data_IF_578860078392
#
_entry.id   IF_578860078392
#
_cell.length_a   1.000
_cell.length_b   1.000
_cell.length_c   1.000
_cell.angle_alpha   90.00
_cell.angle_beta   90.00
_cell.angle_gamma   90.00
#
_symmetry.space_group_name_H-M   'P 1'
#
loop_
_entity.id
_entity.type
_entity.pdbx_description
1 polymer ?
#
# COMPACT_ATOMS: atom_id res chain seq x y z
N UNK A 1 59.25 9.82 -9.10
CA UNK A 1 57.92 8.90 -9.88
C UNK A 1 57.40 8.42 -8.92
N UNK A 2 55.84 8.67 -9.07
CA UNK A 2 54.57 7.76 -8.65
C UNK A 2 54.86 7.15 -7.56
N UNK A 3 53.49 6.79 -6.79
CA UNK A 3 52.26 6.48 -7.11
C UNK A 3 51.19 6.71 -5.83
N UNK A 4 50.29 7.54 -6.16
CA UNK A 4 49.15 8.00 -5.10
C UNK A 4 48.49 6.69 -5.39
N UNK A 5 48.11 5.73 -3.97
CA UNK A 5 47.17 4.46 -3.76
C UNK A 5 46.10 5.50 -3.23
N UNK A 6 45.35 5.74 -4.02
CA UNK A 6 43.85 6.36 -4.40
C UNK A 6 43.18 4.89 -3.53
N UNK A 7 43.13 4.66 -2.25
CA UNK A 7 41.82 3.55 -1.57
C UNK A 7 40.22 4.32 -2.13
N UNK A 8 40.28 3.62 -3.28
CA UNK A 8 38.23 3.55 -3.62
C UNK A 8 37.33 3.14 -2.89
N UNK A 9 36.76 3.79 -2.19
CA UNK A 9 35.51 3.73 -1.19
C UNK A 9 34.17 3.59 -2.52
N UNK A 10 34.12 2.39 -2.94
CA UNK A 10 33.39 1.51 -3.74
C UNK A 10 31.86 1.94 -3.09
N UNK A 11 31.50 3.05 -3.07
CA UNK A 11 30.01 3.29 -2.58
C UNK A 11 29.02 2.76 -3.68
N UNK A 12 28.48 1.74 -3.60
CA UNK A 12 27.52 0.72 -4.31
C UNK A 12 26.31 1.84 -3.64
N UNK A 13 25.56 2.65 -4.66
CA UNK A 13 24.00 3.00 -4.03
C UNK A 13 23.39 2.09 -4.70
N UNK A 14 22.83 1.15 -3.71
CA UNK A 14 22.17 0.27 -3.84
C UNK A 14 20.56 0.83 -4.17
N UNK A 15 19.60 0.91 -5.44
CA UNK A 15 18.99 1.59 -5.92
C UNK A 15 18.03 0.71 -4.76
N UNK A 16 17.65 0.52 -3.91
CA UNK A 16 16.72 -0.55 -2.99
C UNK A 16 15.55 -0.08 -3.51
N UNK A 17 14.75 -0.60 -3.97
CA UNK A 17 13.45 -0.86 -4.48
C UNK A 17 12.63 -1.33 -3.11
N UNK A 18 12.06 0.23 -2.94
CA UNK A 18 11.14 -0.02 -1.82
C UNK A 18 9.80 -0.56 -1.45
N UNK A 19 9.62 -1.42 -0.87
CA UNK A 19 8.43 -2.48 -1.14
C UNK A 19 7.06 -1.38 -0.83
N UNK A 20 6.40 -1.84 -1.82
CA UNK A 20 5.07 -1.20 -2.32
C UNK A 20 3.33 -1.73 -2.20
N UNK A 21 2.77 -1.09 -2.08
CA UNK A 21 1.36 -1.69 -2.36
C UNK A 21 0.90 -1.08 -3.30
N UNK A 22 -0.09 -1.21 -4.17
CA UNK A 22 -1.04 -1.04 -5.26
C UNK A 22 -1.70 0.61 -5.05
N UNK A 23 -2.05 0.51 -6.03
CA UNK A 23 -2.84 1.44 -6.60
C UNK A 23 -4.61 1.68 -7.00
N UNK A 24 -5.14 2.52 -6.04
CA UNK A 24 -6.63 2.42 -6.34
C UNK A 24 -7.05 3.53 -6.89
N UNK A 25 -7.93 3.59 -7.66
CA UNK A 25 -8.84 4.97 -8.38
C UNK A 25 -10.14 4.83 -8.06
N UNK A 26 -11.21 5.46 -7.53
CA UNK A 26 -12.48 5.19 -7.50
C UNK A 26 -12.85 5.34 -9.05
N UNK A 27 -14.26 4.68 -9.32
CA UNK A 27 -14.85 4.90 -10.39
C UNK A 27 -15.07 5.82 -10.96
N UNK A 28 -15.19 6.71 -10.41
CA UNK A 28 -16.02 8.80 -10.38
C UNK A 28 -14.90 9.58 -10.20
N UNK A 29 -13.61 9.14 -9.90
CA UNK A 29 -12.29 10.18 -9.17
C UNK A 29 -11.42 9.71 -10.49
N UNK A 30 -10.85 10.47 -10.81
CA UNK A 30 -9.64 10.84 -11.68
C UNK A 30 -8.25 10.86 -11.33
N UNK A 31 -8.14 10.57 -10.06
CA UNK A 31 -6.56 10.49 -9.39
C UNK A 31 -6.67 9.12 -8.79
N UNK A 32 -5.58 8.52 -8.94
CA UNK A 32 -4.82 7.56 -8.74
C UNK A 32 -4.70 8.01 -7.09
N UNK A 33 -4.44 6.18 -6.29
CA UNK A 33 -3.77 6.60 -4.60
C UNK A 33 -3.33 5.34 -4.60
N UNK A 34 -1.78 5.59 -3.79
CA UNK A 34 -1.54 4.69 -3.40
C UNK A 34 -1.89 4.28 -1.98
N UNK A 35 -2.53 2.68 -1.94
CA UNK A 35 -3.27 1.84 -1.17
C UNK A 35 -2.61 2.32 0.63
N UNK A 36 -2.79 2.95 1.31
CA UNK A 36 -2.12 3.41 2.61
C UNK A 36 -1.55 4.44 2.59
N UNK A 37 -1.68 5.35 1.62
CA UNK A 37 -1.12 6.77 1.45
C UNK A 37 -2.11 7.60 2.81
N UNK A 38 -1.73 9.47 2.90
CA UNK A 38 -2.45 9.89 3.81
C UNK A 38 -3.21 11.08 3.63
N UNK A 39 -3.23 10.05 1.85
CA UNK A 39 -4.55 11.57 1.47
C UNK A 39 -5.79 11.79 2.08
N UNK A 40 -6.05 13.29 2.21
CA UNK A 40 -7.29 13.63 3.06
C UNK A 40 -8.81 13.22 1.93
N UNK A 41 -8.47 13.08 0.47
CA UNK A 41 -9.22 12.69 -0.70
C UNK A 41 -9.72 11.43 -0.39
N UNK A 42 -8.37 10.26 0.01
CA UNK A 42 -8.91 9.40 -0.44
C UNK A 42 -9.29 8.92 0.99
N UNK A 43 -9.07 9.55 2.38
CA UNK A 43 -9.57 9.36 3.43
C UNK A 43 -10.97 9.51 3.41
N UNK A 44 -11.17 10.60 2.68
CA UNK A 44 -12.86 10.68 2.66
C UNK A 44 -13.51 9.27 2.18
N UNK A 45 -12.96 9.51 0.42
CA UNK A 45 -13.69 8.80 -0.48
C UNK A 45 -13.80 6.95 0.32
N UNK A 46 -12.76 6.25 0.80
CA UNK A 46 -12.24 5.79 1.60
C UNK A 46 -12.66 4.74 2.71
N UNK A 47 -12.91 6.11 3.65
CA UNK A 47 -13.09 5.76 5.21
C UNK A 47 -14.63 6.43 5.07
N UNK A 48 -14.54 7.76 5.10
CA UNK A 48 -16.04 8.59 4.97
C UNK A 48 -17.07 8.25 4.75
N UNK A 49 -16.67 7.59 3.33
CA UNK A 49 -17.74 6.65 2.71
C UNK A 49 -18.33 5.02 3.30
N UNK A 50 -17.38 4.84 4.38
CA UNK A 50 -17.47 3.41 4.82
C UNK A 50 -17.04 2.58 3.65
N UNK A 51 -16.57 2.41 2.43
CA UNK A 51 -16.46 1.56 1.41
C UNK A 51 -15.24 0.99 2.33
N UNK A 52 -14.25 0.80 2.96
CA UNK A 52 -13.11 -0.05 3.31
C UNK A 52 -13.22 -0.97 3.64
N UNK A 53 -14.49 -0.42 4.62
CA UNK A 53 -14.97 -1.68 5.92
C UNK A 53 -15.73 -3.30 5.47
N UNK A 54 -16.57 -2.34 4.22
CA UNK A 54 -17.29 -3.72 3.18
C UNK A 54 -15.86 -4.57 2.30
N UNK A 55 -15.02 -3.40 1.91
CA UNK A 55 -13.70 -4.53 1.32
C UNK A 55 -12.96 -5.34 2.17
N UNK A 56 -12.54 -4.70 3.16
CA UNK A 56 -11.89 -5.75 4.86
C UNK A 56 -12.97 -7.14 4.82
N UNK A 57 -14.52 -6.44 5.40
CA UNK A 57 -15.39 -7.37 5.18
C UNK A 57 -15.70 -8.76 4.35
N UNK A 58 -15.10 -8.54 2.91
CA UNK A 58 -15.59 -9.21 1.33
C UNK A 58 -14.09 -9.63 1.46
N UNK A 59 -13.08 -9.21 2.05
CA UNK A 59 -11.78 -9.82 1.39
C UNK A 59 -10.91 -10.99 2.32
N UNK A 60 -10.89 -12.18 1.99
CA UNK A 60 -10.51 -13.57 2.43
C UNK A 60 -9.01 -12.94 3.17
N UNK A 61 -9.10 -12.03 4.01
CA UNK A 61 -7.39 -11.93 4.90
C UNK A 61 -7.88 -12.18 6.06
N UNK A 62 -6.73 -11.90 7.26
CA UNK A 62 -6.85 -12.82 8.47
C UNK A 62 -7.47 -12.07 9.42
N UNK A 63 -8.58 -12.18 9.91
CA UNK A 63 -9.49 -11.81 10.48
C UNK A 63 -8.66 -10.36 11.26
N UNK A 64 -7.72 -11.11 11.99
CA UNK A 64 -6.85 -10.33 13.16
C UNK A 64 -6.04 -9.03 12.75
N UNK A 65 -6.06 -9.42 11.08
CA UNK A 65 -5.43 -7.74 10.31
C UNK A 65 -6.32 -6.99 9.99
N UNK A 66 -7.52 -7.43 9.69
CA UNK A 66 -8.52 -6.39 9.06
C UNK A 66 -8.77 -5.36 10.05
N UNK A 67 -9.03 -5.17 11.16
CA UNK A 67 -8.74 -4.40 12.55
C UNK A 67 -7.46 -3.03 12.46
N UNK A 68 -6.31 -3.74 12.17
CA UNK A 68 -5.26 -2.67 11.77
C UNK A 68 -4.77 -2.41 10.50
N UNK A 69 -5.17 -3.32 9.46
CA UNK A 69 -5.50 -2.01 8.22
C UNK A 69 -6.52 -1.12 8.08
N UNK A 70 -7.64 -0.89 8.80
CA UNK A 70 -8.59 -0.38 9.18
C UNK A 70 -7.82 0.87 9.64
N UNK A 71 -6.78 0.50 11.51
CA UNK A 71 -6.20 1.72 11.87
C UNK A 71 -5.60 2.12 11.71
N UNK A 72 -5.07 1.72 10.54
CA UNK A 72 -3.82 2.39 9.45
C UNK A 72 -4.03 3.08 8.31
N UNK A 73 -5.31 3.09 7.87
CA UNK A 73 -5.57 3.70 7.00
C UNK A 73 -6.46 4.72 6.94
N UNK A 74 -7.55 4.71 8.23
CA UNK A 74 -8.71 5.39 8.38
C UNK A 74 -8.97 6.00 9.28
N UNK A 75 -8.22 5.84 10.34
CA UNK A 75 -7.90 6.51 11.97
C UNK A 75 -6.61 7.55 11.88
N UNK A 76 -6.67 8.47 12.83
CA UNK A 76 -5.66 9.46 13.20
C UNK A 76 -3.59 8.80 13.26
N UNK A 77 -4.05 7.48 13.36
CA UNK A 77 -2.84 6.58 13.25
C UNK A 77 -2.50 6.17 11.84
N UNK A 78 -2.78 6.66 10.84
CA UNK A 78 -2.43 6.50 9.38
C UNK A 78 -1.23 6.48 9.17
N UNK A 79 -0.34 5.65 8.87
CA UNK A 79 0.98 5.07 8.12
C UNK A 79 1.14 4.03 6.96
N UNK A 80 1.55 4.64 6.10
CA UNK A 80 2.60 4.02 4.84
C UNK A 80 3.05 2.93 5.51
N UNK A 81 4.25 2.82 6.04
CA UNK A 81 4.66 1.89 6.64
C UNK A 81 4.05 0.64 6.98
N UNK A 82 3.67 0.79 8.15
CA UNK A 82 3.08 -0.21 8.77
C UNK A 82 1.88 -0.50 7.66
N UNK A 83 1.51 -0.01 6.67
CA UNK A 83 0.15 -0.59 5.70
C UNK A 83 0.91 -1.85 4.60
N UNK A 84 1.84 -1.17 4.18
CA UNK A 84 3.00 -1.88 3.33
C UNK A 84 3.53 -2.96 4.18
N UNK A 85 3.48 -3.29 5.28
CA UNK A 85 4.01 -4.16 6.36
C UNK A 85 2.99 -5.43 6.45
N UNK A 86 1.80 -4.79 7.01
CA UNK A 86 0.98 -5.72 7.06
C UNK A 86 0.39 -5.98 5.14
N UNK A 87 0.49 -5.68 4.44
CA UNK A 87 0.19 -6.46 3.26
C UNK A 87 1.52 -7.16 2.50
N UNK A 88 2.33 -6.84 3.01
CA UNK A 88 4.02 -7.86 3.08
C UNK A 88 3.85 -8.89 3.85
N UNK A 89 3.03 -8.92 4.86
CA UNK A 89 2.68 -10.75 5.81
C UNK A 89 1.36 -11.40 5.17
N UNK A 90 0.50 -11.00 4.02
CA UNK A 90 -0.32 -11.75 3.30
C UNK A 90 0.13 -12.43 2.16
N UNK A 91 -0.35 -13.88 2.33
CA UNK A 91 0.15 -14.39 1.02
C UNK A 91 -0.17 -14.00 0.07
N UNK A 92 0.40 -14.17 -1.12
CA UNK A 92 -0.10 -13.70 -2.40
C UNK A 92 -1.55 -14.29 -2.70
N UNK A 93 -2.57 -15.19 -2.54
CA UNK A 93 -4.30 -15.48 -2.46
C UNK A 93 -4.44 -14.17 -1.62
N UNK A 94 -4.19 -14.00 -0.66
CA UNK A 94 -4.64 -12.88 0.28
C UNK A 94 -4.62 -11.80 0.12
N UNK A 95 -3.26 -11.24 -0.68
CA UNK A 95 -3.61 -9.98 -1.60
C UNK A 95 -4.25 -10.09 -3.01
N UNK A 96 -4.26 -11.20 -3.47
CA UNK A 96 -5.04 -11.03 -4.61
C UNK A 96 -6.62 -10.74 -4.05
N UNK A 97 -6.78 -11.08 -2.78
CA UNK A 97 -8.67 -10.97 -2.30
C UNK A 97 -8.49 -9.94 -2.21
N UNK A 98 -7.69 -9.13 -1.38
CA UNK A 98 -7.81 -8.04 -1.12
C UNK A 98 -8.12 -6.87 -2.07
N UNK A 99 -7.39 -6.81 -3.49
CA UNK A 99 -7.67 -6.58 -4.57
C UNK A 99 -8.78 -6.70 -5.33
N UNK A 100 -9.55 -7.73 -5.06
CA UNK A 100 -10.59 -7.96 -5.49
C UNK A 100 -11.48 -7.76 -4.85
N UNK A 101 -11.78 -7.58 -3.47
CA UNK A 101 -12.68 -6.68 -3.10
C UNK A 101 -12.75 -5.44 -2.84
N UNK A 102 -11.47 -4.35 -3.47
CA UNK A 102 -11.65 -3.09 -4.23
C UNK A 102 -12.15 -3.55 -5.44
N UNK A 103 -12.43 -4.11 -5.96
CA UNK A 103 -12.48 -3.81 -7.83
C UNK A 103 -14.43 -4.13 -7.50
N UNK A 104 -14.37 -4.78 -6.78
CA UNK A 104 -15.72 -5.23 -6.30
C UNK A 104 -16.65 -3.80 -5.73
N UNK A 105 -16.23 -3.30 -5.28
CA UNK A 105 -16.27 -2.23 -4.33
C UNK A 105 -16.27 -0.87 -5.45
N UNK A 106 -16.23 -1.03 -6.42
CA UNK A 106 -16.03 0.07 -7.56
C UNK A 106 -14.45 0.55 -7.62
N UNK A 107 -13.83 0.42 -7.74
CA UNK A 107 -12.19 0.91 -7.12
C UNK A 107 -11.47 -0.03 -8.77
N UNK A 108 -10.77 0.70 -9.60
CA UNK A 108 -9.48 0.02 -10.05
C UNK A 108 -8.51 0.07 -9.51
N UNK A 109 -8.25 -1.63 -9.77
CA UNK A 109 -6.72 -1.73 -8.89
C UNK A 109 -5.79 -1.75 -10.15
N UNK A 110 -4.71 -0.79 -9.92
CA UNK A 110 -2.97 -1.06 -10.40
C UNK A 110 -1.93 -1.53 -9.85
N UNK A 111 -0.99 -2.63 -10.18
CA UNK A 111 0.12 -2.68 -9.60
C UNK A 111 0.60 -2.14 -10.09
N UNK A 112 1.40 -1.28 -9.66
CA UNK A 112 2.90 -0.58 -9.67
C UNK A 112 4.01 -1.38 -9.04
N UNK A 113 4.59 -2.36 -9.33
CA UNK A 113 5.73 -2.85 -8.82
C UNK A 113 6.88 -1.54 -8.84
N UNK A 114 7.65 -1.31 -7.97
CA UNK A 114 8.92 -1.03 -8.15
C UNK A 114 9.86 -1.63 -8.05
#
# INVERSE_FOLDING_TARGET
MKRLLITGIMMTFLFACQSSTFLITKENDTRAYRFGSSSKRLKRILCESGDFKKVLRDAAIPENLKPQFYEYVCTEKVSKEKVVSLYQFLTPDERKSLKRAFVKHGYTVNYVPC
#
